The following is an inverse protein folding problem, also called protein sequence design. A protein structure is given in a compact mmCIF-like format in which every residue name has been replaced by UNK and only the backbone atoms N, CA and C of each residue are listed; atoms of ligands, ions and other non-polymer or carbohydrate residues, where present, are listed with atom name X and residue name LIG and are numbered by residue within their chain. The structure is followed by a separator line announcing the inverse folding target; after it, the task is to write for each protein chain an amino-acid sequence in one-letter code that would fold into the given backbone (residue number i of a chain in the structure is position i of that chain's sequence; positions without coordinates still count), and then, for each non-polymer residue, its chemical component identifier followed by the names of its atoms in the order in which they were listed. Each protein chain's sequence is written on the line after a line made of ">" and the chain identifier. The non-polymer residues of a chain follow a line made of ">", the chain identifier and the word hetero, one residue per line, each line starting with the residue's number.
data_IF_437832014160
#
_entry.id   IF_437832014160
#
_cell.length_a   1.000
_cell.length_b   1.000
_cell.length_c   1.000
_cell.angle_alpha   90.00
_cell.angle_beta   90.00
_cell.angle_gamma   90.00
#
_symmetry.space_group_name_H-M   'P 1'
#
loop_
_entity.id
_entity.type
_entity.pdbx_description
1 polymer ?
#
# COMPACT_ATOMS: atom_id res chain seq x y z
N UNK A 1 -14.89 10.88 -31.76
CA UNK A 1 -14.49 10.48 -31.17
C UNK A 1 -14.00 9.36 -30.31
N UNK A 2 -12.86 9.35 -30.23
CA UNK A 2 -12.09 8.21 -29.12
C UNK A 2 -12.96 7.08 -28.50
N UNK A 3 -12.92 6.30 -28.45
CA UNK A 3 -14.01 5.27 -27.93
C UNK A 3 -13.48 5.43 -26.17
N UNK A 4 -14.47 5.43 -25.74
CA UNK A 4 -14.09 6.11 -24.31
C UNK A 4 -13.55 4.48 -23.06
N UNK A 5 -13.64 3.50 -23.80
CA UNK A 5 -12.74 2.72 -23.47
C UNK A 5 -11.28 2.70 -23.51
N UNK A 6 -10.63 3.27 -24.07
CA UNK A 6 -8.82 3.84 -24.16
C UNK A 6 -8.81 4.80 -22.77
N UNK A 7 -9.68 5.68 -22.35
CA UNK A 7 -9.40 7.01 -21.41
C UNK A 7 -9.76 5.90 -19.83
N UNK A 8 -10.44 4.73 -20.23
CA UNK A 8 -10.42 3.80 -18.79
C UNK A 8 -9.23 3.35 -18.33
N UNK A 9 -8.59 3.56 -19.55
CA UNK A 9 -7.07 2.61 -18.72
C UNK A 9 -6.41 3.67 -18.50
N UNK A 10 -6.30 4.77 -18.42
CA UNK A 10 -5.44 5.75 -18.28
C UNK A 10 -5.77 6.33 -16.71
N UNK A 11 -7.05 6.59 -16.39
CA UNK A 11 -7.58 7.13 -15.27
C UNK A 11 -7.71 5.85 -14.69
N UNK A 12 -7.70 6.23 -13.02
CA UNK A 12 -8.22 5.57 -11.67
C UNK A 12 -10.17 6.23 -11.44
N UNK A 13 -9.97 5.08 -10.45
CA UNK A 13 -11.19 6.07 -9.42
C UNK A 13 -10.96 6.58 -8.74
N UNK A 14 -11.15 7.63 -8.06
CA UNK A 14 -10.78 8.73 -6.96
C UNK A 14 -11.51 8.90 -6.18
N UNK A 15 -10.90 9.04 -5.00
CA UNK A 15 -12.02 9.25 -3.65
C UNK A 15 -12.46 10.37 -3.16
N UNK A 16 -14.11 10.52 -2.91
CA UNK A 16 -14.27 11.63 -3.01
C UNK A 16 -14.26 12.09 -1.62
N UNK A 17 -13.72 13.33 -1.05
CA UNK A 17 -13.88 14.48 -0.19
C UNK A 17 -14.89 13.18 1.01
N UNK A 18 -16.13 13.16 0.57
CA UNK A 18 -17.08 12.83 1.62
C UNK A 18 -16.64 10.95 2.08
N UNK A 19 -15.69 10.01 1.11
CA UNK A 19 -15.45 9.32 1.59
C UNK A 19 -13.54 9.03 2.36
N UNK A 20 -13.21 10.54 2.56
CA UNK A 20 -12.10 10.52 3.10
C UNK A 20 -12.49 11.24 4.41
N UNK A 21 -13.49 11.80 4.79
CA UNK A 21 -14.26 12.43 5.87
C UNK A 21 -14.77 11.06 6.95
N UNK A 22 -14.62 10.26 7.02
CA UNK A 22 -15.02 9.49 8.29
C UNK A 22 -14.50 7.53 7.26
N UNK A 23 -14.29 6.67 7.72
CA UNK A 23 -13.74 5.38 7.60
C UNK A 23 -14.62 4.66 8.53
N UNK A 24 -15.34 3.32 7.64
CA UNK A 24 -15.67 2.23 8.51
C UNK A 24 -15.03 1.97 9.77
N UNK A 25 -13.88 2.24 9.82
CA UNK A 25 -13.05 1.65 10.92
C UNK A 25 -13.31 2.85 12.16
N UNK A 26 -13.17 3.86 11.85
CA UNK A 26 -13.27 4.91 12.69
C UNK A 26 -15.19 5.22 13.17
N UNK A 27 -16.01 4.65 12.08
CA UNK A 27 -17.55 4.47 12.54
C UNK A 27 -17.24 2.78 13.89
N UNK A 28 -17.15 2.24 13.97
CA UNK A 28 -16.78 1.72 14.63
C UNK A 28 -15.41 1.48 15.86
N UNK A 29 -15.00 3.13 15.94
CA UNK A 29 -14.19 3.58 17.16
C UNK A 29 -12.83 2.96 17.19
N UNK A 30 -12.48 2.78 16.16
CA UNK A 30 -10.87 2.31 15.89
C UNK A 30 -10.43 3.77 15.91
N UNK A 31 -9.20 3.86 16.91
CA UNK A 31 -8.69 5.15 16.60
C UNK A 31 -7.81 5.77 15.17
N UNK A 32 -8.07 6.76 14.63
CA UNK A 32 -7.30 6.82 13.41
C UNK A 32 -5.43 6.92 13.68
N UNK A 33 -5.15 7.41 14.32
CA UNK A 33 -3.64 7.15 14.75
C UNK A 33 -3.51 5.84 14.62
N UNK A 34 -4.02 4.71 14.65
CA UNK A 34 -3.65 3.42 14.95
C UNK A 34 -4.42 2.52 13.54
N UNK A 35 -5.32 3.01 13.10
CA UNK A 35 -5.86 2.52 11.85
C UNK A 35 -4.82 3.13 11.09
N UNK A 36 -4.38 4.45 10.87
CA UNK A 36 -3.00 4.55 10.01
C UNK A 36 -1.63 3.91 10.02
N UNK A 37 -1.33 3.56 11.30
CA UNK A 37 -0.20 2.72 11.68
C UNK A 37 -0.47 0.97 11.11
N UNK A 38 -1.58 0.40 11.47
CA UNK A 38 -2.37 -0.82 10.90
C UNK A 38 -1.84 -0.65 9.55
N UNK A 39 -2.48 0.45 8.63
CA UNK A 39 -2.76 0.25 7.51
C UNK A 39 -1.19 0.32 6.28
N UNK A 40 -0.34 1.43 7.25
CA UNK A 40 1.16 1.53 6.87
C UNK A 40 1.76 0.14 7.11
N UNK A 41 1.58 -1.11 8.55
CA UNK A 41 1.98 -1.73 8.49
C UNK A 41 1.91 -3.12 7.72
N UNK A 42 0.37 -3.05 7.25
CA UNK A 42 -0.07 -3.68 6.16
C UNK A 42 0.37 -3.65 4.64
N UNK A 43 0.77 -2.55 4.40
CA UNK A 43 1.28 -2.37 2.80
C UNK A 43 2.62 -2.28 2.76
N UNK A 44 3.09 -2.66 4.05
CA UNK A 44 4.94 -3.12 4.15
C UNK A 44 4.41 -4.57 3.71
N UNK A 45 3.76 -5.26 4.72
CA UNK A 45 3.74 -7.06 4.57
C UNK A 45 3.02 -7.14 2.84
N UNK A 46 2.40 -6.38 2.56
CA UNK A 46 1.74 -6.75 1.12
C UNK A 46 2.85 -6.50 0.25
N UNK A 47 4.19 -5.41 0.26
CA UNK A 47 5.51 -5.36 -0.33
C UNK A 47 6.27 -6.22 -0.11
N UNK A 48 6.52 -6.90 0.80
CA UNK A 48 7.54 -8.17 1.20
C UNK A 48 6.78 -9.25 0.89
N UNK A 49 5.71 -9.61 1.06
CA UNK A 49 4.98 -10.64 0.87
C UNK A 49 5.11 -10.97 -0.97
N UNK A 50 4.93 -9.71 -1.39
CA UNK A 50 5.04 -10.17 -3.41
C UNK A 50 6.66 -10.16 -3.75
N UNK A 51 7.19 -9.86 -2.96
CA UNK A 51 8.94 -9.39 -3.57
C UNK A 51 9.35 -10.93 -3.43
N UNK A 52 8.68 -12.22 -1.79
CA UNK A 52 9.24 -13.12 -1.21
C UNK A 52 8.02 -14.07 -2.58
N UNK A 53 7.09 -13.70 -2.99
CA UNK A 53 6.19 -14.07 -3.88
C UNK A 53 7.29 -14.47 -5.54
N UNK A 54 8.16 -13.30 -5.40
CA UNK A 54 8.42 -13.05 -7.01
C UNK A 54 8.01 -12.53 -8.11
N UNK A 55 7.10 -11.61 -7.12
CA UNK A 55 5.67 -10.90 -8.08
C UNK A 55 6.76 -9.80 -8.90
N UNK A 56 5.97 -9.81 -10.05
CA UNK A 56 6.60 -8.20 -10.81
C UNK A 56 5.95 -7.16 -9.75
N UNK A 57 7.29 -6.00 -9.47
CA UNK A 57 6.30 -4.91 -8.50
C UNK A 57 5.05 -4.28 -9.33
N UNK A 58 4.67 -3.94 -10.37
CA UNK A 58 3.34 -3.82 -10.90
C UNK A 58 2.43 -4.22 -10.65
N UNK A 59 2.69 -5.44 -10.71
CA UNK A 59 1.74 -6.48 -9.61
C UNK A 59 1.22 -6.42 -8.43
N UNK A 60 2.60 -6.23 -7.43
CA UNK A 60 2.91 -5.36 -5.90
C UNK A 60 2.30 -4.41 -5.89
N UNK A 61 2.13 -3.46 -6.80
CA UNK A 61 1.88 -1.69 -6.74
C UNK A 61 0.27 -1.68 -6.83
N UNK A 62 -0.11 -2.52 -7.95
CA UNK A 62 -2.03 -3.05 -7.50
C UNK A 62 -2.20 -3.42 -6.57
N UNK A 63 -1.83 -4.44 -6.30
CA UNK A 63 -2.65 -4.97 -4.95
C UNK A 63 -2.53 -3.66 -4.24
N UNK A 64 -1.30 -3.21 -3.90
CA UNK A 64 -1.35 -2.26 -2.20
C UNK A 64 -2.23 -1.37 -2.50
N UNK A 65 -2.48 -0.70 -4.06
CA UNK A 65 -3.80 0.24 -4.14
C UNK A 65 -5.13 -0.92 -4.49
N UNK A 66 -5.35 -1.87 -4.61
CA UNK A 66 -6.69 -2.32 -4.02
C UNK A 66 -6.94 -2.80 -2.65
N UNK A 67 -5.59 -2.90 -2.20
CA UNK A 67 -5.53 -2.86 -0.54
C UNK A 67 -6.18 -1.64 -0.14
N UNK A 68 -5.64 -0.43 -0.28
CA UNK A 68 -6.26 0.80 -0.02
C UNK A 68 -7.24 1.01 -0.09
N UNK A 69 -7.82 0.83 -1.28
CA UNK A 69 -8.90 1.28 -1.61
C UNK A 69 -10.36 0.41 -0.92
N UNK A 70 -10.04 -0.68 -0.45
CA UNK A 70 -10.54 -1.51 0.19
C UNK A 70 -11.31 -0.73 1.90
N UNK A 71 -10.26 0.08 2.44
CA UNK A 71 -10.29 0.67 3.64
C UNK A 71 -11.10 2.09 3.52
N UNK A 72 -11.28 2.13 2.56
CA UNK A 72 -11.78 3.83 2.39
C UNK A 72 -12.94 3.94 2.55
N UNK A 73 -13.58 5.25 3.51
CA UNK A 73 -15.31 5.20 3.08
C UNK A 73 -15.93 4.40 4.03
N UNK A 74 -17.34 4.98 4.52
CA UNK A 74 -18.24 4.46 5.55
C UNK A 74 -18.60 2.89 4.93
N UNK A 75 -18.23 3.05 3.47
CA UNK A 75 -19.03 1.48 2.77
C UNK A 75 -17.65 0.38 2.65
N UNK A 76 -16.66 0.78 2.81
CA UNK A 76 -15.26 -0.14 3.28
C UNK A 76 -14.95 -1.00 4.38
N UNK A 77 -14.05 -1.85 4.53
CA UNK A 77 -13.50 -2.71 5.24
C UNK A 77 -13.65 -2.05 6.52
N UNK A 78 -13.63 -2.27 7.64
CA UNK A 78 -13.39 -1.76 8.80
C UNK A 78 -12.46 -3.28 9.57
N UNK A 79 -11.26 -2.50 10.45
CA UNK A 79 -10.29 -3.30 11.03
C UNK A 79 -10.83 -3.92 12.32
N UNK A 80 -12.14 -3.57 12.95
CA UNK A 80 -12.85 -4.64 14.10
C UNK A 80 -13.18 -5.46 13.37
N UNK A 81 -13.91 -5.68 11.94
CA UNK A 81 -14.12 -6.78 11.47
C UNK A 81 -13.21 -7.34 10.51
N UNK A 82 -12.30 -7.16 10.21
CA UNK A 82 -11.33 -7.45 8.97
C UNK A 82 -9.80 -7.84 9.36
N UNK A 83 -9.60 -8.82 9.44
CA UNK A 83 -7.79 -8.39 9.69
C UNK A 83 -7.12 -8.10 8.94
N UNK A 84 -6.02 -7.19 8.96
CA UNK A 84 -5.27 -6.50 8.01
C UNK A 84 -4.43 -7.36 7.26
N UNK A 85 -3.76 -8.46 7.80
CA UNK A 85 -3.34 -9.49 7.24
C UNK A 85 -3.83 -10.21 6.07
N UNK A 86 -5.15 -10.18 6.28
CA UNK A 86 -6.36 -11.13 5.27
C UNK A 86 -6.45 -10.59 4.40
N UNK A 87 -6.85 -9.19 4.71
CA UNK A 87 -7.11 -8.71 3.37
C UNK A 87 -5.95 -8.23 2.44
N UNK A 88 -4.59 -7.89 3.16
CA UNK A 88 -3.50 -7.62 2.75
C UNK A 88 -3.01 -8.90 1.90
N UNK A 89 -3.18 -10.35 2.17
CA UNK A 89 -3.12 -11.44 1.57
C UNK A 89 -4.30 -11.95 0.20
N UNK A 90 -5.52 -11.47 0.73
CA UNK A 90 -6.35 -11.50 -0.52
C UNK A 90 -6.10 -10.21 -1.71
N UNK A 91 -6.07 -9.34 -1.36
CA UNK A 91 -5.53 -8.47 -2.31
C UNK A 91 -4.48 -8.51 -3.50
N UNK A 92 -3.34 -9.32 -3.02
CA UNK A 92 -2.24 -9.79 -3.55
C UNK A 92 -2.73 -10.93 -4.11
N UNK A 93 -3.13 -11.68 -3.18
CA UNK A 93 -4.04 -13.26 -4.55
C UNK A 93 -4.45 -12.61 -5.50
N UNK A 94 -5.50 -11.77 -5.38
CA UNK A 94 -6.43 -11.12 -6.46
C UNK A 94 -5.96 -10.59 -7.56
N UNK A 95 -4.88 -9.89 -7.33
CA UNK A 95 -4.13 -8.61 -8.27
C UNK A 95 -3.06 -10.23 -8.96
N UNK A 96 -2.61 -10.90 -8.25
CA UNK A 96 -1.95 -12.07 -8.69
C UNK A 96 -2.36 -12.66 -9.65
N UNK A 97 -3.81 -13.64 -9.45
CA UNK A 97 -4.77 -14.44 -9.91
C UNK A 97 -4.67 -13.38 -11.48
N UNK A 98 -4.79 -12.32 -11.71
CA UNK A 98 -5.15 -11.86 -12.81
C UNK A 98 -4.51 -11.14 -13.53
N UNK A 99 -3.31 -11.46 -13.70
CA UNK A 99 -2.04 -11.17 -13.80
C UNK A 99 -0.96 -11.94 -14.61
N UNK A 100 -0.03 -11.83 -15.62
CA UNK A 100 0.42 -12.65 -16.39
C UNK A 100 1.71 -13.92 -15.17
N UNK A 101 1.42 -13.68 -14.22
CA UNK A 101 1.93 -14.63 -12.69
C UNK A 101 1.63 -15.25 -11.91
N UNK A 102 0.52 -16.01 -12.50
CA UNK A 102 -0.43 -16.26 -11.51
C UNK A 102 0.13 -17.34 -10.49
N UNK A 103 -0.41 -16.66 -8.61
CA UNK A 103 0.71 -17.25 -7.76
C UNK A 103 -0.96 -18.72 -7.17
N UNK A 104 -0.41 -19.87 -6.21
CA UNK A 104 -0.97 -20.26 -6.12
C UNK A 104 -1.23 -20.05 -4.51
N UNK A 105 -2.68 -20.41 -3.73
CA UNK A 105 -3.57 -20.41 -2.83
C UNK A 105 -2.12 -20.38 -1.59
N UNK A 106 -1.59 -21.53 -1.94
CA UNK A 106 -0.40 -22.31 -0.19
C UNK A 106 0.52 -21.56 -0.75
N UNK A 107 0.89 -21.24 -1.78
CA UNK A 107 1.90 -19.87 -2.04
C UNK A 107 2.19 -18.76 -1.25
N UNK A 108 0.80 -18.62 -1.07
CA UNK A 108 0.77 -16.91 -0.48
C UNK A 108 0.47 -17.58 1.10
N UNK A 109 -0.28 -18.43 1.60
CA UNK A 109 0.05 -18.76 2.76
C UNK A 109 0.71 -19.58 3.15
N UNK A 110 1.56 -19.98 2.64
CA UNK A 110 3.56 -20.19 3.31
C UNK A 110 4.39 -18.86 3.57
N UNK A 111 4.02 -18.34 2.83
CA UNK A 111 4.80 -16.50 2.62
C UNK A 111 4.00 -15.73 3.73
N UNK A 112 3.04 -15.69 4.13
CA UNK A 112 2.43 -15.06 4.93
C UNK A 112 2.17 -15.86 6.39
N UNK A 113 2.88 -17.20 6.82
CA UNK A 113 3.09 -17.85 7.54
C UNK A 113 4.60 -17.79 8.16
N UNK A 114 5.45 -17.50 6.92
CA UNK A 114 6.98 -17.03 7.03
C UNK A 114 6.75 -15.52 7.82
N UNK A 115 6.02 -14.77 6.60
CA UNK A 115 6.35 -13.07 7.33
C UNK A 115 5.41 -12.96 8.72
N UNK A 116 4.88 -13.71 9.27
CA UNK A 116 3.53 -13.30 10.48
C UNK A 116 4.47 -13.91 11.75
N UNK A 117 5.55 -15.22 11.16
CA UNK A 117 6.13 -15.88 12.13
C UNK A 117 7.26 -14.41 13.55
N UNK A 118 6.97 -14.47 14.54
CA UNK A 118 7.46 -13.83 14.98
C UNK A 118 8.97 -13.89 15.48
N UNK A 119 9.44 -15.36 15.27
CA UNK A 119 10.57 -15.88 15.44
C UNK A 119 11.46 -15.38 14.11
N UNK A 120 11.34 -15.47 13.16
CA UNK A 120 11.99 -15.16 11.60
C UNK A 120 11.58 -14.34 11.19
N UNK A 121 10.64 -13.36 11.18
CA UNK A 121 10.23 -12.42 10.28
C UNK A 121 11.22 -10.86 9.79
N UNK A 122 11.66 -10.69 8.63
CA UNK A 122 12.07 -10.00 8.06
C UNK A 122 11.59 -8.55 8.80
N UNK A 123 10.06 -8.53 9.27
CA UNK A 123 9.49 -7.44 9.25
C UNK A 123 9.95 -6.74 11.17
N UNK A 124 10.53 -5.37 11.28
CA UNK A 124 10.92 -4.83 12.37
C UNK A 124 9.90 -4.93 13.27
N UNK A 125 8.47 -4.45 12.34
CA UNK A 125 7.29 -4.24 13.56
C UNK A 125 6.49 -5.83 13.71
N UNK A 126 7.19 -6.80 13.32
CA UNK A 126 6.74 -8.41 13.80
C UNK A 126 7.77 -8.98 14.73
N UNK A 127 8.51 -8.47 13.82
CA UNK A 127 10.00 -9.28 14.96
C UNK A 127 10.63 -8.85 16.08
N UNK A 128 9.87 -9.19 17.88
CA UNK A 128 10.45 -8.34 18.80
C UNK A 128 11.71 -8.34 19.16
N UNK A 129 12.57 -9.52 18.30
CA UNK A 129 13.86 -9.57 18.84
C UNK A 129 14.73 -9.84 17.67
N UNK A 130 15.65 -9.00 17.48
CA UNK A 130 16.82 -9.49 16.21
C UNK A 130 17.40 -11.25 16.33
N UNK A 131 17.15 -12.00 16.12
CA UNK A 131 17.09 -13.37 16.60
C UNK A 131 18.21 -13.85 15.39
N UNK A 132 19.23 -13.88 16.14
CA UNK A 132 20.19 -14.13 15.45
C UNK A 132 21.04 -15.29 14.82
N UNK A 133 19.64 -16.43 14.11
CA UNK A 133 19.69 -17.77 13.56
C UNK A 133 19.50 -16.46 11.92
N UNK A 134 19.90 -16.90 10.72
CA UNK A 134 18.70 -16.40 9.63
C UNK A 134 17.88 -17.66 9.04
N UNK A 135 16.72 -17.42 9.28
CA UNK A 135 15.27 -18.41 9.03
C UNK A 135 15.57 -19.26 7.97
N UNK A 136 15.57 -19.98 7.43
CA UNK A 136 15.50 -20.61 6.28
C UNK A 136 14.22 -20.64 5.63
N UNK A 137 13.85 -20.01 4.80
CA UNK A 137 11.91 -19.52 4.45
C UNK A 137 11.62 -20.65 3.82
N UNK A 138 12.05 -21.91 3.40
CA UNK A 138 12.17 -23.02 2.38
C UNK A 138 11.74 -24.19 3.93
N UNK A 139 11.48 -23.75 4.56
CA UNK A 139 11.49 -24.50 5.83
C UNK A 139 10.03 -24.52 6.66
N UNK A 140 9.74 -23.51 6.34
CA UNK A 140 8.30 -22.69 6.41
C UNK A 140 7.24 -23.24 5.70
N UNK A 141 6.43 -24.45 6.18
CA UNK A 141 5.40 -24.56 5.18
C UNK A 141 4.03 -25.18 6.43
N UNK A 142 3.10 -24.90 6.45
CA UNK A 142 1.91 -25.08 6.81
C UNK A 142 1.13 -26.76 6.62
N UNK A 143 0.44 -27.12 7.88
CA UNK A 143 0.40 -28.11 7.68
C UNK A 143 -1.38 -28.03 7.13
N UNK A 144 -1.56 -29.45 6.49
CA UNK A 144 -2.49 -29.58 5.91
C UNK A 144 -3.92 -29.37 6.37
N UNK A 145 -3.96 -28.88 7.66
CA UNK A 145 -5.52 -28.51 8.49
C UNK A 145 -5.41 -26.86 8.42
N UNK A 146 -4.49 -26.63 8.91
CA UNK A 146 -3.94 -24.93 8.83
C UNK A 146 -4.02 -24.51 7.28
N UNK A 147 -3.57 -25.34 6.27
CA UNK A 147 -3.75 -25.01 4.76
C UNK A 147 -5.22 -24.69 4.40
N UNK A 148 -5.93 -25.29 4.96
CA UNK A 148 -7.31 -25.52 4.47
C UNK A 148 -8.06 -24.66 5.04
N UNK A 149 -7.51 -24.71 5.89
CA UNK A 149 -8.68 -23.03 7.27
C UNK A 149 -7.98 -21.79 6.42
N UNK A 150 -7.04 -21.55 6.00
CA UNK A 150 -6.39 -20.31 5.73
C UNK A 150 -6.57 -20.51 3.99
N UNK A 151 -6.28 -20.96 3.28
CA UNK A 151 -7.44 -21.14 1.47
C UNK A 151 -9.29 -20.99 2.03
N UNK A 152 -9.51 -21.32 2.54
CA UNK A 152 -11.04 -20.91 2.76
C UNK A 152 -11.48 -19.42 3.77
N UNK A 153 -10.62 -19.04 4.48
CA UNK A 153 -10.07 -17.39 4.63
C UNK A 153 -9.79 -16.35 3.51
N UNK A 154 -8.90 -16.77 2.87
CA UNK A 154 -8.58 -16.41 1.61
C UNK A 154 -9.43 -16.25 0.69
N UNK A 155 -10.29 -16.99 0.15
CA UNK A 155 -10.73 -16.94 -0.58
C UNK A 155 -12.77 -16.26 -0.20
N UNK A 156 -12.73 -16.61 0.67
CA UNK A 156 -13.90 -15.22 1.80
C UNK A 156 -13.23 -13.79 2.05
N UNK A 157 -11.97 -13.52 2.20
CA UNK A 157 -11.99 -12.31 2.01
C UNK A 157 -11.57 -11.58 0.74
N UNK A 158 -11.12 -12.25 -0.33
CA UNK A 158 -11.45 -12.47 -1.23
C UNK A 158 -12.23 -11.72 -2.22
N UNK A 159 -13.52 -12.60 -1.73
CA UNK A 159 -14.90 -11.96 -2.32
C UNK A 159 -15.57 -10.97 -1.62
N UNK A 160 -15.04 -10.50 -0.45
CA UNK A 160 -15.29 -9.38 0.53
C UNK A 160 -14.64 -8.33 -0.19
N UNK A 161 -13.45 -8.37 -0.46
CA UNK A 161 -12.39 -7.17 -1.15
C UNK A 161 -13.32 -6.59 -2.56
N UNK A 162 -13.77 -8.08 -3.56
CA UNK A 162 -14.34 -7.94 -4.56
C UNK A 162 -15.63 -7.18 -4.32
N UNK A 163 -16.57 -7.66 -3.79
CA UNK A 163 -17.85 -6.98 -3.38
C UNK A 163 -18.11 -5.59 -2.76
N UNK A 164 -17.03 -5.18 -2.27
CA UNK A 164 -16.89 -3.59 -1.14
C UNK A 164 -16.38 -3.05 -2.56
N UNK A 165 -15.58 -3.53 -3.55
CA UNK A 165 -14.79 -2.34 -4.73
C UNK A 165 -15.65 -2.30 -5.58
N UNK A 166 -17.16 -3.12 -5.60
CA UNK A 166 -17.91 -3.00 -6.82
C UNK A 166 -17.45 -3.84 -8.35
N UNK A 167 -16.26 -4.88 -7.57
CA UNK A 167 -15.22 -5.67 -9.01
C UNK A 167 -14.39 -4.57 -9.68
N UNK A 168 -14.24 -3.78 -9.13
CA UNK A 168 -13.85 -2.56 -10.05
C UNK A 168 -12.35 -2.98 -9.35
N UNK A 169 -11.24 -3.80 -10.18
CA UNK A 169 -10.15 -4.04 -10.06
C UNK A 169 -9.21 -2.79 -10.94
N UNK A 170 -9.63 -2.72 -11.58
CA UNK A 170 -8.83 -1.72 -12.34
C UNK A 170 -7.31 -0.42 -11.92
N UNK A 171 -6.40 -0.89 -12.29
CA UNK A 171 -5.47 -0.39 -11.64
C UNK A 171 -4.39 0.78 -12.78
N UNK A 172 -4.02 1.69 -12.68
CA UNK A 172 -3.18 2.19 -13.72
C UNK A 172 -2.01 2.48 -12.87
N UNK A 173 -0.69 2.90 -13.26
CA UNK A 173 0.50 3.08 -12.27
C UNK A 173 1.53 4.09 -12.96
N UNK A 174 1.71 5.08 -12.03
CA UNK A 174 2.16 6.41 -12.41
C UNK A 174 3.62 5.76 -13.30
N UNK A 175 4.06 4.69 -12.94
CA UNK A 175 5.42 4.43 -13.49
C UNK A 175 6.00 4.52 -15.04
N UNK A 176 5.11 4.11 -15.73
CA UNK A 176 5.12 4.20 -17.05
C UNK A 176 5.01 5.61 -17.47
N UNK A 177 3.85 6.15 -17.27
CA UNK A 177 3.45 7.85 -17.66
C UNK A 177 4.92 8.35 -17.32
N UNK A 178 5.55 8.66 -15.71
CA UNK A 178 6.50 8.92 -15.28
C UNK A 178 7.62 9.13 -16.17
N UNK A 179 7.80 7.99 -17.38
CA UNK A 179 9.10 7.64 -18.25
C UNK A 179 8.49 8.09 -19.18
N UNK A 180 7.66 8.21 -19.77
CA UNK A 180 7.39 8.88 -21.35
C UNK A 180 7.26 10.33 -21.18
N UNK A 181 7.28 11.01 -19.86
CA UNK A 181 7.23 12.28 -19.47
C UNK A 181 8.74 13.05 -19.24
N UNK A 182 9.34 11.56 -18.49
CA UNK A 182 10.62 11.94 -19.01
C UNK A 182 11.65 12.29 -20.32
N UNK A 183 10.63 11.30 -21.04
CA UNK A 183 11.52 11.27 -22.59
C UNK A 183 10.85 12.38 -23.51
N UNK A 184 9.71 13.03 -22.95
CA UNK A 184 9.19 14.19 -23.81
C UNK A 184 9.42 15.36 -23.07
N UNK A 185 10.25 15.69 -21.91
CA UNK A 185 11.08 16.46 -21.39
C UNK A 185 12.25 16.54 -22.05
N UNK A 186 12.75 15.31 -22.52
CA UNK A 186 14.46 15.51 -23.35
C UNK A 186 15.19 15.28 -21.77
N UNK A 187 14.80 14.92 -21.03
CA UNK A 187 15.51 14.61 -19.39
C UNK A 187 16.15 13.29 -19.01
N UNK A 188 15.60 12.35 -20.12
CA UNK A 188 15.64 11.25 -19.41
C UNK A 188 17.48 10.34 -18.73
N UNK A 189 17.07 10.89 -17.53
CA UNK A 189 18.59 10.05 -17.11
C UNK A 189 18.54 8.71 -16.18
N UNK A 190 18.93 7.96 -16.10
CA UNK A 190 19.04 7.05 -15.19
C UNK A 190 18.91 7.51 -13.97
N UNK A 191 19.25 7.90 -13.46
CA UNK A 191 19.49 8.56 -12.26
C UNK A 191 18.28 9.25 -11.67
N UNK A 192 17.55 10.07 -12.27
CA UNK A 192 16.61 10.67 -12.39
C UNK A 192 15.42 9.66 -12.56
N UNK A 193 15.67 9.05 -13.48
CA UNK A 193 13.94 7.82 -13.19
C UNK A 193 14.47 6.85 -12.18
N UNK A 194 15.28 6.52 -11.77
CA UNK A 194 15.45 5.76 -10.52
C UNK A 194 15.03 6.98 -9.30
N UNK A 195 15.50 8.13 -9.29
CA UNK A 195 14.61 8.57 -8.24
C UNK A 195 13.39 9.56 -8.41
N UNK A 196 12.92 8.89 -9.37
CA UNK A 196 11.35 9.10 -9.68
C UNK A 196 10.17 7.62 -9.14
N UNK A 197 10.86 6.51 -9.35
CA UNK A 197 10.71 5.69 -8.85
C UNK A 197 10.68 5.19 -7.69
N UNK A 198 11.79 6.03 -6.84
CA UNK A 198 11.74 6.16 -5.39
C UNK A 198 10.92 6.72 -5.00
N UNK A 199 10.20 8.18 -5.64
CA UNK A 199 9.12 8.76 -4.90
C UNK A 199 7.75 8.13 -5.26
N UNK A 200 7.28 7.52 -6.32
CA UNK A 200 6.29 6.56 -6.55
C UNK A 200 6.08 5.35 -5.86
N UNK A 201 7.15 4.82 -5.43
CA UNK A 201 7.01 4.03 -4.81
C UNK A 201 6.58 4.07 -3.10
N UNK A 202 7.39 5.39 -2.95
CA UNK A 202 7.08 5.56 -1.33
C UNK A 202 5.57 6.27 -1.69
N UNK A 203 5.45 6.57 -2.15
CA UNK A 203 3.58 7.61 -2.38
C UNK A 203 2.78 6.10 -2.14
N UNK A 204 2.88 4.90 -2.43
CA UNK A 204 2.07 3.81 -2.19
C UNK A 204 1.73 3.70 -0.74
N UNK A 205 3.06 4.00 0.27
CA UNK A 205 2.89 3.71 1.66
C UNK A 205 2.55 4.98 2.28
N UNK A 206 1.58 5.75 1.81
CA UNK A 206 1.67 7.31 2.22
C UNK A 206 0.33 7.18 3.16
N UNK A 207 -0.10 7.78 3.99
CA UNK A 207 -0.97 7.80 4.92
C UNK A 207 -1.84 8.91 4.59
N UNK A 208 -1.75 9.88 3.53
CA UNK A 208 -2.47 10.86 2.71
C UNK A 208 -3.29 9.61 1.36
N UNK A 209 -3.10 8.71 0.84
CA UNK A 209 -3.66 7.60 0.58
C UNK A 209 -3.72 8.51 -1.29
N UNK A 210 -2.30 8.76 -1.53
CA UNK A 210 -1.98 9.55 -2.96
C UNK A 210 -2.68 8.70 -4.07
N UNK A 211 -2.23 7.43 -4.29
CA UNK A 211 -2.75 6.67 -5.13
C UNK A 211 -4.37 6.58 -5.53
N UNK A 212 -4.92 6.91 -4.42
CA UNK A 212 -6.31 6.67 -4.83
C UNK A 212 -7.19 8.24 -4.27
N UNK A 213 -6.42 9.25 -4.31
CA UNK A 213 -7.23 10.89 -4.31
C UNK A 213 -6.50 11.32 -5.85
N UNK A 214 -5.32 10.87 -6.06
CA UNK A 214 -4.90 11.52 -8.02
C UNK A 214 -4.96 10.83 -8.57
N UNK A 215 -4.55 11.22 -9.96
CA UNK A 215 -4.67 10.50 -10.83
C UNK A 215 -3.39 10.25 -11.73
N UNK A 216 -3.20 9.18 -11.78
CA UNK A 216 -1.64 8.76 -12.46
C UNK A 216 -0.62 9.88 -13.24
N UNK A 217 -0.89 11.06 -14.08
CA UNK A 217 -0.77 11.59 -14.90
C UNK A 217 -0.09 12.75 -13.31
N UNK A 218 -0.60 13.47 -12.35
CA UNK A 218 -0.16 14.07 -11.45
C UNK A 218 0.77 13.53 -10.05
N UNK A 219 0.53 11.80 -10.41
CA UNK A 219 1.68 11.43 -9.48
C UNK A 219 3.01 10.89 -10.38
N UNK A 220 2.40 11.11 -11.19
CA UNK A 220 4.09 11.06 -12.20
C UNK A 220 4.63 12.85 -12.59
N UNK A 221 4.30 13.44 -12.83
CA UNK A 221 4.52 14.82 -12.88
C UNK A 221 4.89 15.34 -11.33
N UNK A 222 4.83 15.10 -10.06
CA UNK A 222 4.53 15.16 -8.95
C UNK A 222 6.13 15.03 -8.41
N UNK A 223 6.01 13.47 -9.23
CA UNK A 223 7.68 12.71 -8.99
C UNK A 223 8.59 13.47 -9.59
N UNK A 224 8.52 13.70 -10.57
CA UNK A 224 9.66 14.12 -11.98
C UNK A 224 9.91 15.52 -10.77
N UNK A 225 9.25 16.65 -10.47
CA UNK A 225 9.33 17.69 -10.14
C UNK A 225 9.71 17.24 -8.81
N UNK A 226 10.08 16.86 -8.17
CA UNK A 226 10.56 16.99 -6.72
C UNK A 226 11.84 16.10 -7.20
N UNK A 227 11.81 15.02 -7.90
CA UNK A 227 13.35 14.59 -8.06
C UNK A 227 14.16 15.13 -9.02
N UNK A 228 13.39 16.36 -10.12
CA UNK A 228 14.68 16.59 -10.74
C UNK A 228 15.24 18.04 -9.88
N UNK A 229 14.60 18.57 -8.96
CA UNK A 229 14.84 19.30 -7.59
C UNK A 229 15.75 19.33 -7.07
N UNK A 230 15.88 17.36 -7.05
CA UNK A 230 16.93 17.43 -5.34
C UNK A 230 18.25 16.54 -6.18
N UNK A 231 17.76 16.25 -7.48
CA UNK A 231 18.98 16.21 -8.58
C UNK A 231 19.46 17.40 -8.95
N UNK A 232 19.14 18.53 -9.05
CA UNK A 232 19.76 19.60 -9.62
C UNK A 232 19.62 19.62 -11.40
N UNK A 233 18.41 19.05 -11.85
CA UNK A 233 18.12 18.86 -13.02
C UNK A 233 17.52 20.04 -13.65
N UNK A 234 17.69 20.97 -14.12
CA UNK A 234 17.08 22.04 -14.86
C UNK A 234 15.87 21.47 -15.91
N UNK A 235 14.89 21.72 -15.29
CA UNK A 235 13.84 21.03 -16.41
C UNK A 235 13.39 22.87 -17.41
N UNK A 236 12.66 22.52 -18.30
CA UNK A 236 12.33 23.57 -19.06
C UNK A 236 11.64 24.77 -18.57
N UNK A 237 11.97 25.70 -18.93
CA UNK A 237 11.41 27.32 -18.07
C UNK A 237 9.99 27.30 -18.30
N UNK A 238 9.34 27.55 -17.23
CA UNK A 238 7.90 27.61 -16.87
C UNK A 238 7.17 26.80 -16.17
N UNK A 239 5.59 27.18 -16.28
CA UNK A 239 5.07 26.22 -15.26
C UNK A 239 4.72 24.36 -16.69
N UNK A 240 6.13 23.95 -16.75
CA UNK A 240 5.57 22.69 -17.63
C UNK A 240 4.83 21.55 -17.12
N UNK A 241 4.53 21.25 -16.18
CA UNK A 241 3.38 20.32 -14.94
C UNK A 241 2.47 20.55 -15.85
N UNK A 242 1.32 22.08 -16.56
CA UNK A 242 0.49 22.64 -16.58
C UNK A 242 -0.04 21.55 -18.27
N UNK A 243 1.51 21.46 -19.02
CA UNK A 243 1.11 20.61 -19.93
C UNK A 243 0.74 19.14 -19.71
N UNK A 244 0.80 18.35 -18.66
CA UNK A 244 0.18 17.51 -18.56
C UNK A 244 -1.00 17.61 -17.67
N UNK A 245 -1.97 18.51 -17.78
CA UNK A 245 -2.70 18.75 -16.78
C UNK A 245 -2.94 18.69 -15.47
N UNK A 246 -1.88 18.95 -15.05
CA UNK A 246 -1.68 19.22 -13.33
C UNK A 246 -1.37 20.68 -12.91
N UNK A 247 -2.44 20.99 -11.84
CA UNK A 247 -2.37 22.41 -11.78
C UNK A 247 -1.17 22.76 -10.61
N UNK A 248 -1.04 23.79 -10.08
CA UNK A 248 -0.33 24.37 -9.19
C UNK A 248 -0.58 23.98 -7.54
N UNK A 249 -1.48 23.61 -7.29
CA UNK A 249 -1.86 23.26 -5.92
C UNK A 249 -2.06 21.63 -5.58
N UNK A 250 -2.10 21.07 -6.70
CA UNK A 250 -2.52 19.60 -6.78
C UNK A 250 -0.88 19.15 -6.50
N UNK A 251 0.18 19.95 -7.50
CA UNK A 251 1.74 19.57 -7.71
C UNK A 251 1.96 20.18 -6.11
N UNK A 252 1.73 20.98 -5.33
CA UNK A 252 2.41 21.25 -4.26
C UNK A 252 1.98 20.63 -3.15
N UNK A 253 0.76 20.30 -3.68
CA UNK A 253 -0.03 19.23 -1.91
C UNK A 253 1.12 17.73 -2.45
N UNK A 254 1.10 17.11 -3.51
CA UNK A 254 1.88 15.61 -3.83
C UNK A 254 2.98 15.67 -3.41
N UNK A 255 3.87 16.95 -3.78
CA UNK A 255 5.31 16.85 -3.41
C UNK A 255 5.76 17.05 -2.07
N UNK A 256 4.85 17.74 -1.47
CA UNK A 256 4.88 17.56 -0.05
C UNK A 256 4.11 16.11 1.15
N UNK A 257 3.72 15.77 0.18
CA UNK A 257 2.79 14.41 0.54
C UNK A 257 3.89 13.64 0.13
N UNK A 258 4.29 13.14 -0.42
CA UNK A 258 5.72 12.41 -1.50
C UNK A 258 7.10 12.77 -0.32
N UNK A 259 7.20 13.87 -0.12
CA UNK A 259 8.27 14.34 0.62
C UNK A 259 8.28 14.05 2.55
N UNK A 260 7.27 13.78 2.80
CA UNK A 260 6.73 14.04 3.96
C UNK A 260 6.92 12.26 4.25
N UNK A 261 7.18 11.58 3.61
CA UNK A 261 7.04 10.32 3.79
C UNK A 261 8.42 9.46 4.42
N UNK A 262 9.36 10.00 3.92
CA UNK A 262 10.69 9.72 5.41
C UNK A 262 10.61 10.25 6.78
N UNK A 263 10.18 11.42 7.04
CA UNK A 263 9.64 11.53 8.32
C UNK A 263 8.14 10.91 9.14
N UNK A 264 7.44 10.29 8.35
CA UNK A 264 6.23 9.72 8.72
C UNK A 264 7.08 7.92 9.27
N UNK A 265 7.76 7.43 8.09
CA UNK A 265 8.37 6.38 8.50
C UNK A 265 9.27 5.94 9.68
N UNK A 266 10.19 7.10 9.83
CA UNK A 266 10.43 7.24 10.74
C UNK A 266 9.54 7.07 12.13
N UNK A 267 8.61 7.92 12.32
CA UNK A 267 7.90 8.33 13.04
C UNK A 267 7.35 7.01 13.64
N UNK A 268 7.03 6.33 12.58
CA UNK A 268 6.32 5.24 12.99
C UNK A 268 6.89 4.28 13.60
N UNK A 269 8.49 3.91 12.72
CA UNK A 269 9.16 3.15 13.40
C UNK A 269 9.51 3.33 15.03
N UNK A 270 9.67 4.73 15.65
CA UNK A 270 9.96 4.97 16.84
C UNK A 270 8.53 4.53 17.77
N UNK A 271 7.17 4.77 16.99
CA UNK A 271 6.24 4.72 17.95
C UNK A 271 6.15 3.50 18.46
N UNK A 272 6.20 2.08 17.16
CA UNK A 272 6.18 1.13 17.31
C UNK A 272 7.29 0.13 17.49
N UNK A 273 8.52 0.70 18.25
CA UNK A 273 9.66 -0.09 18.31
C UNK A 273 9.72 -0.75 19.18
N UNK A 274 10.50 -1.97 19.14
CA UNK A 274 10.02 -3.46 20.34
C UNK A 274 8.51 -3.89 20.92
N UNK A 275 7.05 -3.36 19.48
CA UNK A 275 5.95 -3.92 19.95
C UNK A 275 5.42 -4.32 18.54
N UNK A 276 5.31 -5.54 18.39
CA UNK A 276 4.28 -5.34 17.48
C UNK A 276 2.90 -4.96 16.44
N UNK A 277 2.97 -4.51 15.47
CA UNK A 277 1.81 -3.43 15.01
C UNK A 277 0.97 -4.89 15.08
N UNK A 278 -0.63 -4.53 15.53
CA UNK A 278 -1.59 -5.09 15.36
C UNK A 278 -2.40 -5.11 14.07
N UNK A 279 -2.37 -6.42 13.51
CA UNK A 279 -2.62 -6.97 12.44
C UNK A 279 -3.63 -8.29 12.13
N UNK A 280 -4.27 -8.61 13.40
CA UNK A 280 -5.37 -9.30 13.76
C UNK A 280 -6.35 -8.72 14.54
N UNK A 281 -7.47 -8.97 14.29
CA UNK A 281 -8.88 -8.50 14.92
C UNK A 281 -8.11 -9.02 16.55
N UNK A 282 -7.78 -9.76 17.27
CA UNK A 282 -7.26 -10.15 18.24
C UNK A 282 -6.67 -9.35 18.77
N UNK A 283 -5.33 -8.92 18.37
CA UNK A 283 -4.32 -7.80 18.41
C UNK A 283 -5.32 -6.96 18.51
N UNK A 284 -5.46 -6.39 17.93
CA UNK A 284 -6.32 -5.25 18.10
C UNK A 284 -7.17 -4.87 19.21
N UNK A 285 -7.78 -5.79 19.48
CA UNK A 285 -9.27 -5.68 20.80
C UNK A 285 -7.97 -6.21 21.85
N UNK A 286 -7.14 -6.36 22.14
CA UNK A 286 -5.67 -6.38 22.70
C UNK A 286 -4.93 -5.15 22.97
N UNK A 287 -4.78 -4.51 21.80
CA UNK A 287 -4.18 -2.75 22.02
C UNK A 287 -4.95 -2.05 22.29
N UNK A 288 -6.43 -2.04 21.80
CA UNK A 288 -7.40 -1.23 22.40
C UNK A 288 -7.44 -1.34 23.88
N UNK A 289 -7.96 -2.59 24.62
CA UNK A 289 -8.06 -2.78 25.60
C UNK A 289 -6.52 -2.45 26.14
N UNK A 290 -5.56 -2.63 26.10
CA UNK A 290 -4.11 -1.74 26.47
C UNK A 290 -4.10 -0.27 26.53
N UNK A 291 -4.51 -0.07 25.81
CA UNK A 291 -4.95 2.00 25.62
C UNK A 291 -6.07 2.19 26.69
N UNK A 292 -7.36 1.28 26.84
CA UNK A 292 -7.97 1.62 27.82
C UNK A 292 -7.88 1.76 29.45
N UNK A 293 -6.82 0.61 29.41
CA UNK A 293 -5.95 0.43 30.79
C UNK A 293 -5.27 1.30 31.05
N UNK A 294 -4.23 1.78 30.00
CA UNK A 294 -3.32 3.06 30.59
C UNK A 294 -4.03 4.50 30.53
N UNK A 295 -5.47 4.67 30.18
CA UNK A 295 -6.07 5.51 30.28
C UNK A 295 -6.91 5.95 31.52
N UNK A 296 -7.35 4.83 32.27
CA UNK A 296 -7.69 4.65 33.20
C UNK A 296 -7.01 4.45 34.75
N UNK A 297 -6.16 4.33 34.25
CA UNK A 297 -4.91 4.37 35.72
C UNK A 297 -3.90 5.87 35.69
N UNK A 298 -4.36 6.56 34.73
CA UNK A 298 -3.56 8.45 35.09
C UNK A 298 -4.88 9.02 35.18
#
# INVERSE_FOLDING_TARGET
>A
MAPAALLDNLSNPLVTSAQLATSSSSLDAIPADLETSIRYAAVRLTQAAGVLLQLPQDVIAKAIVIFTRFWVGPEGGSLAVHSAKDASAASLYLVAKLSFTPISPRSVINVYAFLLSPEASPLDFINRQNSSGKPIPETYYVSEGSYQAGRLALMNMEATVLRTLAFNTHVTLPHTIALTYLQTLGTSSAALSRRVFEHLNAALLSPQLLYSTHQPNALAVSAIYLAAREKGVKLVDDEWWEVFDVDREELGFLVVGMRSMEGFAKAEQDKWKGRPVPLTIDQLEAELETRRMLEEGE
#
